data_IF_468046739457
#
_entry.id   IF_468046739457
#
_cell.length_a   1.000
_cell.length_b   1.000
_cell.length_c   1.000
_cell.angle_alpha   90.00
_cell.angle_beta   90.00
_cell.angle_gamma   90.00
#
_symmetry.space_group_name_H-M   'P 1'
#
loop_
_entity.id
_entity.type
_entity.pdbx_description
1 polymer ?
#
# COMPACT_ATOMS: atom_id res chain seq x y z
N UNK A 1 -7.33 8.29 -30.71
CA UNK A 1 -7.00 7.52 -30.37
C UNK A 1 -5.40 7.75 -29.81
N UNK A 2 -5.46 8.37 -28.89
CA UNK A 2 -3.90 8.66 -28.33
C UNK A 2 -3.38 7.58 -27.39
N UNK A 3 -2.51 6.48 -27.69
CA UNK A 3 -1.35 5.61 -27.27
C UNK A 3 -0.96 6.68 -26.48
N UNK A 4 -1.08 6.44 -24.79
CA UNK A 4 -0.14 7.29 -24.37
C UNK A 4 1.31 6.10 -23.79
N UNK A 5 2.01 6.01 -24.93
CA UNK A 5 3.48 5.71 -25.03
C UNK A 5 3.79 5.50 -23.22
N UNK A 6 4.24 5.17 -22.44
CA UNK A 6 4.66 4.72 -21.31
C UNK A 6 6.02 4.50 -21.77
N UNK A 7 6.85 5.64 -22.25
CA UNK A 7 8.23 5.27 -22.16
C UNK A 7 8.43 4.17 -21.34
N UNK A 8 9.20 2.89 -21.44
CA UNK A 8 9.74 1.77 -20.75
C UNK A 8 11.31 2.97 -20.67
N UNK A 9 11.48 3.48 -19.60
CA UNK A 9 12.39 3.71 -19.35
C UNK A 9 12.87 2.67 -18.53
N UNK A 10 13.69 1.78 -18.91
CA UNK A 10 14.85 0.47 -18.50
C UNK A 10 15.70 1.47 -17.75
N UNK A 11 15.33 2.10 -16.73
CA UNK A 11 16.41 2.31 -15.47
C UNK A 11 16.60 1.19 -14.84
N UNK A 12 17.93 0.56 -14.94
CA UNK A 12 18.65 -0.41 -14.05
C UNK A 12 18.40 -0.08 -12.42
N UNK A 13 18.17 -0.79 -12.07
CA UNK A 13 18.27 -0.04 -10.48
C UNK A 13 19.64 -0.37 -9.98
N UNK A 14 19.33 0.15 -8.79
CA UNK A 14 21.19 0.51 -7.77
C UNK A 14 22.14 -1.60 -7.97
N UNK A 15 23.14 -1.48 -8.40
CA UNK A 15 23.67 -3.19 -8.17
C UNK A 15 23.62 -3.06 -6.76
N UNK A 16 24.13 -4.09 -5.96
CA UNK A 16 24.48 -4.43 -4.58
C UNK A 16 25.48 -5.45 -4.83
N UNK A 17 26.60 -4.89 -4.34
CA UNK A 17 27.94 -5.22 -4.58
C UNK A 17 28.29 -6.28 -4.20
N UNK A 18 27.81 -7.27 -3.00
CA UNK A 18 28.18 -8.20 -2.10
C UNK A 18 27.14 -8.85 -3.51
N UNK A 19 26.36 -8.82 -4.02
CA UNK A 19 25.52 -9.94 -4.75
C UNK A 19 26.01 -9.88 -6.02
N UNK A 20 26.57 -8.81 -6.52
CA UNK A 20 27.24 -8.87 -7.53
C UNK A 20 28.57 -9.70 -7.61
N UNK A 21 29.50 -9.67 -6.31
CA UNK A 21 30.81 -10.73 -6.02
C UNK A 21 30.01 -12.12 -6.07
N UNK A 22 28.97 -12.35 -5.64
CA UNK A 22 28.61 -13.63 -5.51
C UNK A 22 28.21 -14.33 -6.73
N UNK A 23 27.84 -13.28 -7.73
CA UNK A 23 27.32 -13.81 -8.68
C UNK A 23 28.36 -14.02 -10.09
N UNK A 24 29.69 -12.90 -9.81
CA UNK A 24 30.74 -13.20 -10.41
C UNK A 24 31.45 -14.77 -10.20
N UNK A 25 31.31 -15.04 -9.05
CA UNK A 25 31.57 -16.14 -8.67
C UNK A 25 30.75 -17.73 -8.66
N UNK A 26 29.98 -17.56 -10.01
CA UNK A 26 28.93 -18.65 -10.48
C UNK A 26 28.25 -18.70 -9.58
N UNK A 27 27.48 -18.53 -8.05
CA UNK A 27 26.46 -18.71 -7.52
C UNK A 27 25.38 -18.03 -8.13
N UNK A 28 24.26 -19.16 -8.23
CA UNK A 28 23.36 -18.68 -8.64
C UNK A 28 22.06 -17.47 -7.98
N UNK A 29 21.91 -16.31 -8.02
CA UNK A 29 20.73 -16.08 -7.30
C UNK A 29 19.75 -15.27 -7.97
N UNK A 30 18.85 -16.47 -7.55
CA UNK A 30 17.14 -16.64 -8.46
C UNK A 30 16.95 -15.20 -8.49
N UNK A 31 16.50 -13.94 -7.68
CA UNK A 31 15.83 -12.92 -7.86
C UNK A 31 16.71 -11.24 -8.20
N UNK A 32 18.36 -12.35 -8.32
CA UNK A 32 19.01 -10.71 -8.51
C UNK A 32 18.84 -10.30 -10.09
N UNK A 33 18.46 -9.26 -10.37
CA UNK A 33 18.40 -8.93 -11.99
C UNK A 33 18.03 -7.35 -11.34
N UNK A 34 19.24 -6.48 -11.07
CA UNK A 34 19.54 -4.75 -11.26
C UNK A 34 19.33 -4.56 -12.43
N UNK A 35 19.19 -4.94 -13.63
CA UNK A 35 18.77 -4.36 -15.02
C UNK A 35 17.11 -4.61 -15.31
N UNK A 36 16.44 -5.40 -14.76
CA UNK A 36 15.23 -5.40 -14.97
C UNK A 36 14.86 -6.83 -16.13
N UNK A 37 15.91 -7.38 -16.76
CA UNK A 37 15.95 -8.05 -18.16
C UNK A 37 14.86 -9.14 -18.03
N UNK A 38 14.83 -9.78 -16.94
CA UNK A 38 14.49 -10.93 -16.21
C UNK A 38 12.89 -10.82 -16.41
N UNK A 39 12.72 -9.84 -15.34
CA UNK A 39 11.37 -10.20 -14.31
C UNK A 39 10.84 -8.35 -14.58
N UNK A 40 11.14 -7.06 -16.00
CA UNK A 40 10.69 -6.34 -16.37
C UNK A 40 11.05 -5.03 -15.45
N UNK A 41 11.04 -5.40 -13.88
CA UNK A 41 11.51 -4.10 -12.83
C UNK A 41 12.99 -4.74 -12.16
N UNK A 42 13.72 -4.09 -11.99
CA UNK A 42 15.13 -4.09 -11.19
C UNK A 42 14.79 -5.71 -9.89
N UNK A 43 15.01 -6.19 -10.17
CA UNK A 43 14.94 -7.38 -9.27
C UNK A 43 15.47 -7.23 -8.08
N UNK A 44 15.74 -7.73 -6.91
CA UNK A 44 16.44 -8.29 -5.91
C UNK A 44 15.82 -9.14 -4.98
N UNK A 45 16.70 -10.06 -4.43
CA UNK A 45 16.29 -11.15 -3.17
C UNK A 45 15.73 -10.40 -2.12
N UNK A 46 15.17 -11.58 -1.15
CA UNK A 46 14.61 -11.14 -0.17
C UNK A 46 15.65 -10.44 0.66
N UNK A 47 15.74 -9.40 1.52
CA UNK A 47 16.41 -8.17 2.10
C UNK A 47 17.58 -7.68 2.13
N UNK A 48 17.82 -7.84 0.36
CA UNK A 48 19.00 -7.07 -0.61
C UNK A 48 18.24 -6.10 -1.00
N UNK A 49 17.28 -5.17 -0.93
CA UNK A 49 17.07 -3.94 -1.60
C UNK A 49 18.19 -2.86 -1.34
N UNK A 50 18.49 -2.67 -2.08
CA UNK A 50 19.81 -1.46 -2.05
C UNK A 50 19.31 -0.23 -1.14
N UNK A 51 20.15 0.30 -0.80
CA UNK A 51 19.62 2.20 -0.46
C UNK A 51 19.15 2.95 -1.13
N UNK A 52 18.32 3.60 -0.75
CA UNK A 52 17.02 4.30 -1.34
C UNK A 52 16.21 4.43 -1.64
N UNK A 53 15.77 2.90 -1.57
CA UNK A 53 14.55 2.59 -2.17
C UNK A 53 14.42 1.40 -0.87
N UNK A 54 12.89 2.01 -1.14
CA UNK A 54 11.96 1.61 0.18
C UNK A 54 10.14 0.98 0.09
N UNK A 55 9.88 -0.07 0.64
CA UNK A 55 8.47 -0.36 0.49
C UNK A 55 7.60 0.48 0.99
N UNK A 56 6.05 0.40 0.56
CA UNK A 56 5.49 1.40 0.91
C UNK A 56 5.35 1.85 2.19
N UNK A 57 5.38 0.26 3.28
CA UNK A 57 5.11 0.10 4.45
C UNK A 57 6.20 0.87 5.42
N UNK A 58 8.09 0.51 4.64
CA UNK A 58 8.65 1.41 5.01
C UNK A 58 8.77 3.02 5.15
N UNK A 59 8.36 3.08 3.59
CA UNK A 59 8.13 5.09 4.18
C UNK A 59 7.50 5.30 4.77
N UNK A 60 6.22 4.67 4.86
CA UNK A 60 4.64 5.00 5.93
C UNK A 60 5.40 5.42 7.69
N UNK A 61 6.32 3.99 7.89
CA UNK A 61 7.74 4.09 9.32
C UNK A 61 8.01 5.44 9.24
N UNK A 62 8.56 5.97 8.24
CA UNK A 62 9.03 7.31 7.95
C UNK A 62 8.58 8.64 7.69
N UNK A 63 7.17 8.45 8.07
CA UNK A 63 6.29 9.42 7.47
C UNK A 63 5.98 10.30 6.19
N UNK A 64 6.43 8.72 5.61
CA UNK A 64 6.26 9.33 3.73
C UNK A 64 5.64 8.29 2.87
N UNK A 65 5.30 9.07 2.08
CA UNK A 65 4.22 8.02 0.89
C UNK A 65 5.04 7.94 -0.27
N UNK A 66 4.78 7.09 -1.63
CA UNK A 66 5.35 7.09 -2.63
C UNK A 66 5.64 8.44 -3.54
N UNK A 67 4.56 9.46 -3.28
CA UNK A 67 3.93 10.49 -3.71
C UNK A 67 3.83 10.56 -5.51
N UNK A 68 3.29 9.43 -6.03
CA UNK A 68 3.07 8.92 -6.83
C UNK A 68 3.74 8.54 -8.29
N UNK A 69 4.93 8.94 -7.40
CA UNK A 69 6.00 8.19 -8.78
C UNK A 69 5.60 6.27 -9.26
N UNK A 70 5.76 6.07 -9.82
CA UNK A 70 5.91 4.15 -10.36
C UNK A 70 6.89 3.33 -9.92
N UNK A 71 6.67 2.62 -9.39
CA UNK A 71 7.65 0.99 -8.51
C UNK A 71 8.85 1.45 -9.78
N UNK A 72 9.79 2.03 -8.77
CA UNK A 72 11.18 2.02 -9.33
C UNK A 72 11.98 0.37 -9.03
N UNK A 73 11.73 -0.64 -8.41
CA UNK A 73 12.15 -1.84 -8.02
C UNK A 73 11.28 -2.71 -7.54
N UNK A 74 11.76 -4.34 -7.20
CA UNK A 74 10.82 -5.18 -6.46
C UNK A 74 11.91 -6.18 -5.98
N UNK A 75 11.26 -6.54 -4.82
CA UNK A 75 12.04 -7.61 -4.26
C UNK A 75 10.74 -9.01 -4.23
N UNK A 76 11.50 -9.87 -5.00
CA UNK A 76 11.01 -11.51 -5.02
C UNK A 76 11.33 -12.24 -4.12
N UNK A 77 10.62 -13.57 -3.49
CA UNK A 77 10.61 -14.67 -2.54
C UNK A 77 9.87 -15.71 -2.76
N UNK A 78 10.01 -16.82 -2.33
CA UNK A 78 9.32 -17.74 -1.90
C UNK A 78 8.79 -18.27 -3.60
N UNK A 79 9.90 -18.51 -4.40
CA UNK A 79 9.61 -18.84 -5.77
C UNK A 79 8.72 -18.02 -6.50
N UNK A 80 8.87 -16.85 -6.45
CA UNK A 80 8.21 -15.78 -7.27
C UNK A 80 6.30 -15.39 -6.40
N UNK A 81 6.05 -16.47 -5.51
CA UNK A 81 4.93 -16.19 -5.21
C UNK A 81 4.66 -14.78 -3.99
N UNK A 82 5.90 -14.19 -3.53
CA UNK A 82 5.60 -12.94 -2.92
C UNK A 82 6.56 -11.86 -3.98
N UNK A 83 5.72 -10.49 -3.51
CA UNK A 83 6.49 -9.18 -4.32
C UNK A 83 6.25 -8.50 -3.39
N UNK A 84 7.12 -7.66 -3.11
CA UNK A 84 7.14 -6.13 -2.35
C UNK A 84 7.96 -4.84 -3.05
N UNK A 85 7.11 -4.42 -3.33
CA UNK A 85 7.46 -2.67 -4.70
C UNK A 85 8.70 -1.92 -3.47
N UNK A 86 9.32 -1.39 -4.27
CA UNK A 86 10.07 -0.30 -3.84
C UNK A 86 10.11 1.08 -5.07
N UNK A 87 10.37 1.89 -4.12
CA UNK A 87 9.67 3.19 -3.99
C UNK A 87 11.15 3.96 -3.79
N UNK A 88 11.90 5.19 -4.45
CA UNK A 88 12.62 5.92 -4.19
C UNK A 88 12.05 6.96 -3.60
N UNK A 89 13.10 6.99 -2.38
CA UNK A 89 12.99 7.69 -0.76
C UNK A 89 13.43 9.13 -1.23
N UNK A 90 14.12 9.30 -2.71
CA UNK A 90 14.39 11.03 -2.99
C UNK A 90 13.20 11.63 -3.82
N UNK A 91 12.47 10.46 -4.14
CA UNK A 91 10.74 11.32 -4.46
C UNK A 91 9.75 10.96 -3.67
N UNK A 92 10.02 10.66 -2.32
CA UNK A 92 8.98 10.12 -1.90
C UNK A 92 8.42 11.64 -1.06
N UNK A 93 7.26 11.38 -0.84
CA UNK A 93 6.40 12.82 -0.15
C UNK A 93 5.95 12.80 1.52
N UNK A 94 5.96 13.87 2.05
CA UNK A 94 5.64 13.71 3.61
C UNK A 94 3.80 13.36 3.28
N UNK A 95 3.29 12.37 4.36
CA UNK A 95 2.10 11.53 4.50
C UNK A 95 1.30 12.76 4.47
N UNK A 96 0.44 12.79 3.84
CA UNK A 96 -0.69 13.64 3.99
C UNK A 96 -1.66 13.60 5.21
N UNK A 97 -1.44 14.85 6.04
CA UNK A 97 -1.95 14.90 7.00
C UNK A 97 -3.72 15.74 6.99
N UNK A 98 -5.10 14.96 7.47
CA UNK A 98 -6.06 15.25 7.30
C UNK A 98 -6.34 17.09 7.63
N UNK A 99 -6.66 17.97 7.13
CA UNK A 99 -7.43 19.18 7.93
C UNK A 99 -8.07 19.11 9.09
N UNK A 100 -8.40 20.05 9.93
CA UNK A 100 -9.23 19.63 11.33
C UNK A 100 -11.20 19.68 10.45
N UNK A 101 -10.95 20.09 9.43
CA UNK A 101 -12.20 20.58 8.82
C UNK A 101 -12.68 18.71 8.27
N UNK A 102 -11.66 17.99 7.59
CA UNK A 102 -11.45 16.44 6.94
C UNK A 102 -12.05 15.80 8.04
N UNK A 103 -11.21 16.16 9.63
CA UNK A 103 -11.17 14.95 10.48
C UNK A 103 -12.97 15.23 11.41
N UNK A 104 -12.87 16.58 10.84
CA UNK A 104 -14.47 16.88 11.68
C UNK A 104 -15.79 16.04 10.66
N UNK A 105 -15.50 16.42 9.66
CA UNK A 105 -16.29 15.82 8.34
C UNK A 105 -16.65 14.49 8.39
N UNK A 106 -14.66 13.49 8.74
CA UNK A 106 -15.31 11.96 9.12
C UNK A 106 -15.56 11.81 10.29
N UNK A 107 -15.93 12.89 11.29
CA UNK A 107 -16.20 12.50 12.80
C UNK A 107 -17.80 12.74 12.80
N UNK A 108 -18.59 13.04 11.58
CA UNK A 108 -19.78 14.03 11.56
C UNK A 108 -20.54 12.55 10.58
N UNK A 109 -19.24 11.89 10.03
CA UNK A 109 -19.71 10.70 9.11
C UNK A 109 -19.76 9.75 9.96
N UNK A 110 -18.86 8.98 10.98
CA UNK A 110 -18.80 8.38 11.80
C UNK A 110 -20.14 7.78 12.85
N UNK A 111 -20.20 9.66 13.80
CA UNK A 111 -21.69 9.84 14.45
C UNK A 111 -22.98 8.89 13.29
N UNK A 112 -23.19 9.57 12.28
CA UNK A 112 -24.04 9.40 11.42
C UNK A 112 -24.62 7.61 11.34
N UNK A 113 -23.16 7.04 10.99
CA UNK A 113 -23.01 5.64 10.98
C UNK A 113 -23.28 4.96 12.51
N UNK A 114 -23.67 5.54 13.35
CA UNK A 114 -24.05 5.16 15.05
C UNK A 114 -25.43 5.82 15.05
N UNK A 115 -25.58 6.85 15.03
CA UNK A 115 -27.12 6.84 15.16
C UNK A 115 -28.25 6.61 14.50
N UNK A 116 -28.93 6.38 15.18
CA UNK A 116 -30.20 5.36 15.17
C UNK A 116 -31.44 6.47 14.58
N UNK A 117 -32.03 5.82 13.16
CA UNK A 117 -32.81 6.78 12.03
C UNK A 117 -34.34 6.76 13.24
N UNK A 118 -34.47 5.60 13.77
CA UNK A 118 -35.56 5.50 14.37
C UNK A 118 -35.88 6.00 16.01
N UNK A 119 -34.83 5.61 16.53
CA UNK A 119 -35.03 6.72 18.18
C UNK A 119 -33.63 7.56 18.17
N UNK A 120 -32.91 8.39 17.29
CA UNK A 120 -32.46 9.21 17.51
C UNK A 120 -30.94 9.36 18.16
N UNK A 121 -30.81 8.17 18.92
CA UNK A 121 -29.79 8.03 20.34
C UNK A 121 -28.54 7.44 19.07
N UNK A 122 -26.95 7.98 19.46
CA UNK A 122 -26.13 7.77 19.30
C UNK A 122 -25.85 6.30 19.89
N UNK A 123 -25.31 5.38 19.04
CA UNK A 123 -24.51 3.91 19.68
C UNK A 123 -23.27 3.89 19.94
N UNK A 124 -22.73 2.52 20.61
CA UNK A 124 -21.43 2.37 20.44
C UNK A 124 -20.93 1.65 19.55
N UNK A 125 -21.60 1.01 18.51
CA UNK A 125 -21.54 0.40 17.67
C UNK A 125 -21.66 0.70 16.07
N UNK A 126 -21.53 0.30 14.93
CA UNK A 126 -22.29 0.67 14.18
C UNK A 126 -23.53 0.15 13.67
N UNK A 127 -24.28 0.85 13.52
CA UNK A 127 -25.66 0.12 13.24
C UNK A 127 -25.67 -0.57 11.64
N UNK A 128 -25.78 -1.86 11.72
CA UNK A 128 -25.90 -2.98 10.67
C UNK A 128 -27.04 -2.32 9.40
N UNK A 129 -26.45 -2.63 8.25
CA UNK A 129 -27.79 -1.45 7.11
C UNK A 129 -28.47 -3.02 6.86
N UNK A 130 -28.43 -3.89 7.22
CA UNK A 130 -29.96 -5.09 6.90
C UNK A 130 -30.67 -4.95 7.90
N UNK A 131 -30.87 -4.12 9.01
CA UNK A 131 -31.47 -3.56 9.86
C UNK A 131 -31.94 -2.10 10.35
N UNK A 132 -31.32 -1.29 9.18
CA UNK A 132 -31.57 0.15 8.66
C UNK A 132 -31.99 0.61 10.41
N UNK A 133 -31.66 0.22 11.54
CA UNK A 133 -31.78 0.67 12.63
C UNK A 133 -31.31 -0.10 13.80
N UNK A 134 -31.22 0.17 15.19
CA UNK A 134 -30.33 -0.36 16.40
C UNK A 134 -31.08 -1.49 16.49
N UNK A 135 -29.93 -2.08 17.21
CA UNK A 135 -30.92 -3.66 17.55
C UNK A 135 -31.85 -3.70 18.98
N UNK A 136 -31.94 -2.90 19.54
CA UNK A 136 -33.07 -2.29 20.28
C UNK A 136 -34.23 -1.91 19.86
N UNK A 137 -34.25 -1.10 18.67
CA UNK A 137 -35.55 -1.01 18.11
C UNK A 137 -35.63 -2.04 17.26
N UNK A 138 -34.87 -2.42 16.86
CA UNK A 138 -35.16 -3.95 15.23
C UNK A 138 -35.96 -4.87 16.21
N UNK A 139 -35.10 -5.17 17.63
CA UNK A 139 -35.78 -6.42 18.53
C UNK A 139 -37.14 -5.60 18.93
N UNK A 140 -37.46 -4.47 19.40
CA UNK A 140 -39.03 -4.02 19.92
C UNK A 140 -39.98 -3.96 18.13
N UNK A 141 -39.22 -3.96 17.08
CA UNK A 141 -40.25 -3.74 15.86
C UNK A 141 -40.53 -5.38 15.31
N UNK A 142 -40.00 -6.11 15.88
CA UNK A 142 -40.09 -7.70 15.08
C UNK A 142 -39.03 -7.83 13.86
N UNK A 143 -38.00 -6.68 13.58
CA UNK A 143 -37.08 -6.63 12.61
C UNK A 143 -35.66 -8.15 12.68
N UNK A 144 -36.01 -9.26 13.49
CA UNK A 144 -34.86 -9.69 13.46
C UNK A 144 -35.76 -11.82 12.48
N UNK A 145 -36.86 -11.41 12.27
CA UNK A 145 -37.08 -12.68 11.50
C UNK A 145 -37.09 -12.37 10.06
#
# INVERSE_FOLDING_TARGET
>A
MHATHYACVSTSGPRVPALDAYAARGTYLEFYDPTGSRYGLPTYPYRWAPKGLLTRRQLRAHGLRPGGQPVAAQILWRRGKRVAYLYQVALAKPKRTATPAQLAAIAKALKARRTCSTCGIEKGYYIPRSLGECLDCAEASGGWS
#
